data_IF_830565480828
#
_entry.id   IF_830565480828
#
_cell.length_a   1.000
_cell.length_b   1.000
_cell.length_c   1.000
_cell.angle_alpha   90.00
_cell.angle_beta   90.00
_cell.angle_gamma   90.00
#
_symmetry.space_group_name_H-M   'P 1'
#
loop_
_entity.id
_entity.type
_entity.pdbx_description
1 polymer ?
#
# COMPACT_ATOMS: atom_id res chain seq x y z
N UNK A 1 14.99 -14.51 -22.55
CA UNK A 1 13.96 -13.94 -21.80
C UNK A 1 14.07 -13.74 -21.37
N UNK A 2 14.09 -13.75 -21.65
CA UNK A 2 13.94 -13.12 -21.03
C UNK A 2 13.40 -12.58 -20.48
N UNK A 3 12.90 -12.88 -20.69
CA UNK A 3 12.41 -12.55 -19.84
C UNK A 3 11.91 -11.84 -19.13
N UNK A 4 12.18 -12.99 -19.40
CA UNK A 4 11.72 -12.50 -18.87
C UNK A 4 10.74 -12.41 -17.99
N UNK A 5 10.48 -11.97 -18.33
CA UNK A 5 10.12 -12.11 -17.28
C UNK A 5 9.23 -11.96 -16.98
N UNK A 6 9.24 -11.99 -17.02
CA UNK A 6 8.10 -11.79 -16.88
C UNK A 6 7.28 -10.89 -16.18
N UNK A 7 7.73 -11.25 -16.93
CA UNK A 7 6.72 -10.54 -16.72
C UNK A 7 6.41 -10.17 -16.74
N UNK A 8 6.32 -10.51 -17.27
CA UNK A 8 5.86 -10.04 -17.17
C UNK A 8 4.80 -9.52 -17.68
N UNK A 9 4.84 -9.71 -17.71
CA UNK A 9 3.79 -9.05 -17.64
C UNK A 9 3.68 -8.01 -18.30
N UNK A 10 3.81 -9.27 -19.21
CA UNK A 10 3.93 -7.97 -20.24
C UNK A 10 3.52 -6.76 -19.80
N UNK A 11 5.35 -6.52 -20.04
CA UNK A 11 5.53 -4.99 -19.62
C UNK A 11 4.94 -3.98 -18.82
N UNK A 12 3.94 -5.07 -18.17
CA UNK A 12 3.02 -4.42 -16.98
C UNK A 12 4.03 -3.82 -16.11
N UNK A 13 4.32 -3.10 -15.16
CA UNK A 13 4.87 -2.84 -14.03
C UNK A 13 4.02 -2.51 -12.95
N UNK A 14 4.01 -2.93 -12.17
CA UNK A 14 3.27 -2.78 -10.89
C UNK A 14 4.42 -3.09 -9.37
N UNK A 15 4.10 -3.02 -8.43
CA UNK A 15 4.65 -3.32 -7.42
C UNK A 15 3.62 -3.67 -5.75
N UNK A 16 4.20 -4.39 -4.91
CA UNK A 16 3.34 -4.89 -3.89
C UNK A 16 4.19 -4.23 -2.56
N UNK A 17 3.20 -3.79 -2.11
CA UNK A 17 3.86 -3.19 -0.21
C UNK A 17 3.51 -3.41 0.46
N UNK A 18 3.88 -3.95 1.50
CA UNK A 18 3.95 -4.86 2.70
C UNK A 18 3.41 -3.53 3.62
N UNK A 19 2.25 -3.22 4.40
CA UNK A 19 1.61 -2.35 5.19
C UNK A 19 1.19 -2.85 6.52
N UNK A 20 1.74 -2.34 7.56
CA UNK A 20 1.25 -2.73 8.93
C UNK A 20 0.23 -1.72 9.38
N UNK A 21 -0.66 -1.95 9.65
CA UNK A 21 -1.98 -0.99 9.85
C UNK A 21 -2.51 -0.79 11.61
N UNK A 22 -2.28 0.31 11.99
CA UNK A 22 -2.66 0.57 13.50
C UNK A 22 -3.93 1.39 13.23
N UNK A 23 -5.32 0.24 13.67
CA UNK A 23 -6.93 1.12 13.75
C UNK A 23 -6.86 2.26 15.10
N UNK A 24 -7.78 3.26 14.79
CA UNK A 24 -8.68 3.75 15.78
C UNK A 24 -7.34 4.88 15.97
N UNK A 25 -6.80 5.53 15.08
CA UNK A 25 -5.95 6.65 15.13
C UNK A 25 -6.95 8.02 14.91
N UNK A 26 -6.26 8.71 15.60
CA UNK A 26 -6.84 10.18 15.44
C UNK A 26 -7.24 10.44 14.22
N UNK A 27 -6.00 10.22 12.71
CA UNK A 27 -6.45 10.39 11.88
C UNK A 27 -5.17 9.77 10.99
N UNK A 28 -5.51 9.27 9.34
CA UNK A 28 -4.95 8.69 8.81
C UNK A 28 -3.16 9.43 8.59
N UNK A 29 -2.36 8.53 8.71
CA UNK A 29 -0.65 8.88 8.43
C UNK A 29 -0.33 7.97 8.35
N UNK A 30 1.48 8.33 7.79
CA UNK A 30 2.43 7.05 7.82
C UNK A 30 3.26 7.37 8.58
N UNK A 31 3.53 6.34 8.99
CA UNK A 31 4.52 6.39 10.68
C UNK A 31 5.77 6.89 10.30
N UNK A 32 6.22 5.27 9.32
CA UNK A 32 7.53 5.03 9.36
C UNK A 32 7.67 4.04 8.12
N UNK A 33 8.43 4.13 7.78
CA UNK A 33 9.12 2.90 6.63
C UNK A 33 10.08 2.51 7.28
N UNK A 34 10.44 1.02 7.57
CA UNK A 34 10.88 0.22 8.19
C UNK A 34 12.05 -0.21 7.46
N UNK A 35 13.02 -0.87 7.87
CA UNK A 35 14.21 -1.25 6.72
C UNK A 35 14.27 -2.25 6.06
N UNK A 36 12.94 -3.38 6.46
CA UNK A 36 12.63 -4.36 5.48
C UNK A 36 11.52 -3.74 4.31
N UNK A 37 11.21 -2.52 4.66
CA UNK A 37 9.98 -1.47 3.16
C UNK A 37 8.80 -1.94 4.02
N UNK A 38 8.82 -2.34 5.14
CA UNK A 38 7.11 -2.21 5.68
C UNK A 38 6.97 -1.08 5.75
N UNK A 39 5.62 -1.01 5.33
CA UNK A 39 4.90 0.47 5.48
C UNK A 39 4.31 0.78 6.46
N UNK A 40 4.54 1.64 7.92
CA UNK A 40 3.60 1.35 9.16
C UNK A 40 2.52 2.56 8.80
N UNK A 41 1.70 2.56 8.84
CA UNK A 41 -0.03 3.06 9.15
C UNK A 41 -0.79 3.50 10.31
N UNK A 42 -0.85 4.37 10.30
CA UNK A 42 -2.12 4.49 11.64
C UNK A 42 -3.67 4.98 10.76
N UNK A 43 -4.54 4.58 11.03
CA UNK A 43 -6.05 4.85 10.10
C UNK A 43 -6.85 5.36 11.55
N UNK A 44 -7.75 6.53 10.88
CA UNK A 44 -8.84 6.31 11.29
C UNK A 44 -9.99 5.49 11.10
N UNK A 45 -10.22 4.55 11.89
CA UNK A 45 -11.26 3.70 11.55
C UNK A 45 -11.19 2.61 12.55
N UNK A 46 -12.53 1.75 12.20
CA UNK A 46 -12.48 0.97 13.61
C UNK A 46 -11.72 0.23 13.47
N UNK A 47 -11.82 -1.04 14.30
CA UNK A 47 -10.89 -2.40 14.01
C UNK A 47 -11.24 -3.46 13.24
N UNK A 48 -12.76 -3.12 12.38
CA UNK A 48 -13.37 -3.98 11.69
C UNK A 48 -12.34 -4.14 10.01
N UNK A 49 -12.12 -5.34 9.27
CA UNK A 49 -11.16 -5.65 8.68
C UNK A 49 -11.28 -4.97 7.44
N UNK A 50 -13.20 -4.79 6.89
CA UNK A 50 -13.38 -4.39 5.79
C UNK A 50 -13.57 -2.80 5.21
N UNK A 51 -14.08 -2.14 6.85
CA UNK A 51 -13.45 -0.62 7.15
C UNK A 51 -12.38 -0.78 7.36
N UNK A 52 -10.82 -1.32 7.65
CA UNK A 52 -9.60 -0.61 7.42
C UNK A 52 -9.17 -0.73 5.90
N UNK A 53 -9.71 -2.15 5.43
CA UNK A 53 -9.49 -2.64 4.36
C UNK A 53 -9.33 -1.16 2.98
N UNK A 54 -10.84 -0.62 3.31
CA UNK A 54 -11.05 0.17 2.44
C UNK A 54 -10.93 1.62 2.40
N UNK A 55 -10.18 1.79 3.70
CA UNK A 55 -9.47 2.98 4.36
C UNK A 55 -8.12 2.82 4.10
N UNK A 56 -7.60 1.67 4.30
CA UNK A 56 -6.19 2.10 3.55
C UNK A 56 -5.87 2.44 2.07
N UNK A 57 -6.87 1.92 1.31
CA UNK A 57 -6.99 1.52 -0.01
C UNK A 57 -7.25 2.97 -0.22
N UNK A 58 -8.20 3.43 0.31
CA UNK A 58 -8.27 5.45 0.06
C UNK A 58 -7.12 6.25 0.49
N UNK A 59 -6.69 5.74 1.20
CA UNK A 59 -5.45 6.48 2.07
C UNK A 59 -4.62 6.48 1.16
N UNK A 60 -3.74 5.00 0.34
CA UNK A 60 -3.06 4.87 -0.38
C UNK A 60 -2.68 5.51 -1.51
N UNK A 61 -4.41 5.55 -1.98
CA UNK A 61 -4.99 6.08 -3.41
C UNK A 61 -4.32 7.41 -3.67
N UNK A 62 -5.12 8.44 -2.44
CA UNK A 62 -4.17 9.36 -2.04
C UNK A 62 -3.18 10.00 -2.43
N UNK A 63 -2.52 9.32 -1.46
CA UNK A 63 -0.92 9.65 -1.23
C UNK A 63 0.10 9.35 -2.55
N UNK A 64 -0.66 8.21 -3.14
CA UNK A 64 0.13 7.66 -4.57
C UNK A 64 -0.24 8.59 -5.85
N UNK A 65 -1.35 9.22 -5.24
CA UNK A 65 -1.66 10.16 -6.72
C UNK A 65 -2.34 9.48 -7.89
N UNK A 66 -3.20 7.86 -7.39
CA UNK A 66 -3.39 7.19 -8.41
C UNK A 66 -5.01 6.52 -8.00
N UNK A 67 -5.58 6.12 -9.09
CA UNK A 67 -7.18 5.83 -8.82
C UNK A 67 -7.18 4.46 -7.93
N UNK A 68 -8.00 4.29 -7.20
CA UNK A 68 -8.36 2.80 -6.04
C UNK A 68 -8.37 2.21 -6.70
N UNK A 69 -8.86 1.95 -8.23
CA UNK A 69 -9.21 0.69 -8.87
C UNK A 69 -7.26 -0.15 -9.34
N UNK A 70 -6.57 1.20 -9.28
CA UNK A 70 -5.06 0.34 -9.31
C UNK A 70 -4.36 -0.30 -8.15
N UNK A 71 -5.41 -0.15 -6.72
CA UNK A 71 -4.81 -0.94 -5.85
C UNK A 71 -5.77 -2.11 -5.35
N UNK A 72 -5.15 -2.83 -4.54
CA UNK A 72 -5.36 -4.39 -4.20
C UNK A 72 -5.13 -4.82 -3.16
N UNK A 73 -5.58 -5.26 -1.95
CA UNK A 73 -4.96 -5.86 -1.06
C UNK A 73 -4.98 -7.42 -1.43
N UNK A 74 -3.90 -7.60 -1.70
CA UNK A 74 -3.67 -9.21 -2.01
C UNK A 74 -3.31 -10.38 -1.32
N UNK A 75 -3.07 -9.94 -0.03
CA UNK A 75 -2.98 -10.97 1.10
C UNK A 75 -3.00 -9.90 2.48
N UNK A 76 -3.51 -10.77 3.53
CA UNK A 76 -3.54 -10.05 4.40
C UNK A 76 -5.11 -9.54 4.57
N UNK A 77 -5.92 -9.86 4.16
CA UNK A 77 -7.52 -9.30 4.18
C UNK A 77 -8.07 -9.07 5.67
N UNK A 78 -7.32 -10.19 6.99
CA UNK A 78 -7.44 -10.05 7.80
C UNK A 78 -6.55 -9.87 8.85
N UNK A 79 -6.50 -8.84 10.09
CA UNK A 79 -5.35 -8.78 10.50
C UNK A 79 -4.65 -6.98 10.40
N UNK A 80 -3.30 -6.98 10.84
CA UNK A 80 -2.55 -5.55 10.68
C UNK A 80 -2.03 -5.75 9.61
N UNK A 81 -1.12 -7.02 9.07
CA UNK A 81 -0.03 -7.03 8.19
C UNK A 81 -0.62 -7.46 6.77
N UNK A 82 -1.02 -6.68 5.67
CA UNK A 82 -1.30 -6.49 4.35
C UNK A 82 -0.02 -6.46 3.59
N UNK A 83 -0.83 -7.03 2.09
CA UNK A 83 0.00 -6.77 1.34
C UNK A 83 -0.91 -6.18 0.40
N UNK A 84 -0.37 -4.90 -0.18
CA UNK A 84 -1.08 -4.22 -1.25
C UNK A 84 -0.60 -4.37 -2.06
N UNK A 85 -1.12 -4.33 -3.63
CA UNK A 85 -0.88 -4.27 -4.98
C UNK A 85 -0.86 -3.25 -5.57
N UNK A 86 0.26 -2.60 -6.05
CA UNK A 86 -0.18 -1.53 -7.03
C UNK A 86 -0.08 -1.75 -8.87
N UNK A 87 -0.77 -1.14 -9.41
CA UNK A 87 -1.23 -1.56 -10.95
C UNK A 87 -0.60 -0.71 -10.92
N UNK A 88 0.37 -0.26 -12.46
CA UNK A 88 1.41 0.54 -13.15
C UNK A 88 2.20 1.85 -12.38
N UNK A 89 2.23 1.02 -11.00
CA UNK A 89 3.57 1.89 -10.71
C UNK A 89 4.61 0.76 -10.00
N UNK A 90 6.05 1.48 -10.20
CA UNK A 90 7.38 0.58 -9.74
C UNK A 90 6.86 0.75 -8.72
N UNK A 91 8.16 -0.04 -7.26
CA UNK A 91 7.83 0.20 -6.32
C UNK A 91 8.83 1.13 -5.65
N UNK A 92 9.57 1.56 -6.57
CA UNK A 92 10.79 3.08 -6.01
C UNK A 92 9.51 4.28 -6.06
N UNK A 93 9.17 4.66 -7.07
CA UNK A 93 8.22 5.45 -6.92
C UNK A 93 7.03 5.39 -5.66
N UNK A 94 6.69 3.77 -5.59
CA UNK A 94 5.46 4.35 -4.42
C UNK A 94 6.43 4.66 -3.21
N UNK A 95 7.63 4.17 -2.76
CA UNK A 95 8.04 4.25 -2.16
C UNK A 95 8.61 5.66 -1.68
N UNK A 96 9.01 6.63 -2.96
CA UNK A 96 9.13 8.18 -2.62
C UNK A 96 7.50 8.70 -2.34
N UNK A 97 6.62 8.57 -2.95
CA UNK A 97 5.37 9.37 -2.44
C UNK A 97 4.99 9.07 -1.33
N UNK A 98 5.41 7.60 -1.29
CA UNK A 98 5.27 7.38 1.17
C UNK A 98 6.23 8.57 1.86
N UNK A 99 7.61 8.18 1.73
CA UNK A 99 8.19 9.13 1.70
C UNK A 99 8.19 10.58 1.98
N UNK A 100 7.16 11.13 1.58
CA UNK A 100 7.02 12.33 1.25
C UNK A 100 5.72 12.77 2.12
N UNK A 101 5.86 11.87 2.31
CA UNK A 101 4.14 11.62 3.19
C UNK A 101 4.16 11.69 4.90
N UNK A 102 5.93 11.18 5.07
CA UNK A 102 5.71 10.64 6.53
C UNK A 102 5.53 11.84 7.65
N UNK A 103 4.64 11.56 8.31
CA UNK A 103 4.56 12.90 9.26
C UNK A 103 4.95 12.71 10.83
#
# INVERSE_FOLDING_TARGET
MTDRQFKLHGGQRGSALAVRVTPRASRNEIVEVLDDGTIKVRLATPPADNEANEALINFLAEILGVPKSQLEIVAGEVGRDKLVSVVDMDVETAHQRILAHLG
#
